data_IF_562768598457
#
_entry.id   IF_562768598457
#
_cell.length_a   1.000
_cell.length_b   1.000
_cell.length_c   1.000
_cell.angle_alpha   90.00
_cell.angle_beta   90.00
_cell.angle_gamma   90.00
#
_symmetry.space_group_name_H-M   'P 1'
#
loop_
_entity.id
_entity.type
_entity.pdbx_description
1 polymer ?
#
# COMPACT_ATOMS: atom_id res chain seq x y z
N UNK A 1 -16.47 -17.53 2.07
CA UNK A 1 -15.63 -17.42 2.24
C UNK A 1 -14.03 -17.73 1.45
N UNK A 2 -13.93 -16.39 0.91
CA UNK A 2 -12.61 -15.98 -0.12
C UNK A 2 -11.38 -16.22 0.88
N UNK A 3 -9.92 -16.40 -0.38
CA UNK A 3 -8.66 -15.96 0.21
C UNK A 3 -8.49 -15.62 -0.59
N UNK A 4 -7.72 -14.35 -0.52
CA UNK A 4 -6.61 -13.39 -1.23
C UNK A 4 -5.43 -13.24 -0.88
N UNK A 5 -4.86 -14.25 -1.96
CA UNK A 5 -3.28 -13.59 -2.33
C UNK A 5 -2.68 -13.20 -2.90
N UNK A 6 -2.18 -12.05 -2.12
CA UNK A 6 -1.40 -10.49 -2.80
C UNK A 6 0.25 -10.59 -2.42
N UNK A 7 0.98 -10.36 -3.50
CA UNK A 7 2.36 -10.00 -3.31
C UNK A 7 2.33 -8.76 -2.94
N UNK A 8 0.78 -7.74 -3.44
CA UNK A 8 0.94 -6.38 -3.16
C UNK A 8 0.77 -5.85 -1.75
N UNK A 9 1.46 -5.84 -0.98
CA UNK A 9 1.54 -5.18 0.30
C UNK A 9 0.72 -3.91 0.42
N UNK A 10 0.56 -3.00 0.00
CA UNK A 10 -0.85 -1.78 -0.14
C UNK A 10 -1.92 -2.40 -0.48
N UNK A 11 -2.16 -3.72 -1.32
CA UNK A 11 -3.65 -4.19 -1.37
C UNK A 11 -4.06 -4.83 0.10
N UNK A 12 -2.89 -5.89 0.31
CA UNK A 12 -3.06 -6.52 1.71
C UNK A 12 -3.53 -5.26 2.80
N UNK A 13 -2.44 -4.45 3.42
CA UNK A 13 -3.15 -3.37 4.29
C UNK A 13 -3.94 -2.67 4.16
N UNK A 14 -4.74 -2.33 2.55
CA UNK A 14 -6.03 -1.77 2.51
C UNK A 14 -6.96 -2.42 3.09
N UNK A 15 -7.33 -3.93 2.66
CA UNK A 15 -8.16 -4.96 2.75
C UNK A 15 -7.82 -5.11 4.67
N UNK A 16 -7.25 -5.30 5.27
CA UNK A 16 -6.79 -5.96 6.31
C UNK A 16 -7.59 -4.65 7.39
N UNK A 17 -7.69 -3.57 7.33
CA UNK A 17 -8.24 -2.77 8.23
C UNK A 17 -8.51 -1.17 7.88
N UNK A 18 -7.75 -0.74 6.87
CA UNK A 18 -8.07 0.76 6.24
C UNK A 18 -9.58 0.62 5.28
N UNK A 19 -9.90 -0.04 4.38
CA UNK A 19 -10.98 0.04 4.13
C UNK A 19 -12.14 0.56 4.70
N UNK A 20 -12.24 0.28 5.70
CA UNK A 20 -13.71 0.38 6.62
C UNK A 20 -13.37 2.40 7.03
N UNK A 21 -12.18 2.54 7.55
CA UNK A 21 -11.66 3.53 7.74
C UNK A 21 -11.58 4.85 6.73
N UNK A 22 -11.51 4.69 5.32
CA UNK A 22 -11.68 5.04 4.37
C UNK A 22 -13.10 5.00 3.98
N UNK A 23 -14.10 4.18 4.24
CA UNK A 23 -15.78 3.75 3.90
C UNK A 23 -15.86 5.49 5.11
N UNK A 24 -15.72 5.18 6.05
CA UNK A 24 -15.87 6.03 6.99
C UNK A 24 -15.54 7.39 6.50
N UNK A 25 -14.21 8.07 6.38
CA UNK A 25 -13.97 9.27 6.07
C UNK A 25 -14.31 10.02 4.56
N UNK A 26 -15.37 8.95 4.00
CA UNK A 26 -15.87 9.45 2.62
C UNK A 26 -14.47 9.34 1.40
N UNK A 27 -14.08 8.36 1.95
CA UNK A 27 -12.83 7.98 0.94
C UNK A 27 -11.34 9.08 0.95
N UNK A 28 -11.81 10.27 1.42
CA UNK A 28 -10.81 11.30 1.88
C UNK A 28 -9.60 10.60 2.98
N UNK A 29 -8.51 11.06 2.90
CA UNK A 29 -7.03 11.65 4.07
C UNK A 29 -6.85 12.64 3.45
N UNK A 30 -7.15 13.44 4.65
CA UNK A 30 -7.03 14.99 4.97
C UNK A 30 -7.53 15.96 4.06
N UNK A 31 -9.11 15.66 3.76
CA UNK A 31 -9.46 16.44 2.59
C UNK A 31 -9.11 16.01 1.43
N UNK A 32 -8.46 15.26 1.21
CA UNK A 32 -7.63 14.99 -0.73
C UNK A 32 -8.33 13.46 -0.44
N UNK A 33 -8.56 13.03 -1.87
CA UNK A 33 -9.41 11.86 -2.46
C UNK A 33 -8.08 10.41 -1.95
N UNK A 34 -8.47 9.30 -1.46
CA UNK A 34 -7.44 8.39 -1.27
C UNK A 34 -7.02 8.01 -3.06
N UNK A 35 -5.84 7.69 -3.38
CA UNK A 35 -5.56 7.18 -4.65
C UNK A 35 -5.90 5.99 -5.15
N UNK A 36 -6.88 6.57 -6.13
CA UNK A 36 -7.86 5.14 -6.75
C UNK A 36 -9.00 4.95 -5.92
N UNK A 37 -9.39 6.34 -5.25
CA UNK A 37 -10.99 6.25 -4.57
C UNK A 37 -11.70 4.94 -5.05
N UNK A 38 -12.44 5.46 -6.41
CA UNK A 38 -13.27 4.91 -7.55
C UNK A 38 -12.79 3.27 -7.63
N UNK A 39 -11.82 2.58 -7.62
CA UNK A 39 -11.36 1.36 -7.65
C UNK A 39 -11.79 0.53 -6.32
N UNK A 40 -11.25 1.62 -5.64
CA UNK A 40 -11.63 0.68 -3.41
C UNK A 40 -12.47 1.01 -3.50
N UNK A 41 -13.72 2.33 -3.94
CA UNK A 41 -15.01 2.13 -3.72
C UNK A 41 -15.68 0.58 -4.62
N UNK A 42 -15.43 0.34 -5.52
CA UNK A 42 -15.91 -0.89 -6.59
C UNK A 42 -15.45 -2.32 -6.01
N UNK A 43 -14.27 -2.06 -5.36
CA UNK A 43 -13.71 -3.59 -4.37
C UNK A 43 -14.19 -3.66 -3.28
N UNK A 44 -14.56 -2.08 -2.58
CA UNK A 44 -15.55 -2.39 -1.21
C UNK A 44 -16.52 -3.02 -1.42
N UNK A 45 -17.92 -2.32 -2.22
CA UNK A 45 -18.88 -2.91 -2.82
C UNK A 45 -18.73 -4.31 -3.12
N UNK A 46 -17.79 -5.06 -3.86
CA UNK A 46 -18.00 -6.75 -4.10
C UNK A 46 -17.42 -7.08 -2.95
N UNK A 47 -16.74 -6.81 -1.72
CA UNK A 47 -16.84 -7.19 -0.83
C UNK A 47 -17.41 -7.34 0.31
N UNK A 48 -18.50 -6.40 0.19
CA UNK A 48 -19.09 -5.94 1.48
C UNK A 48 -20.13 -7.64 1.44
N UNK A 49 -20.22 -8.62 1.33
CA UNK A 49 -21.20 -9.10 1.56
C UNK A 49 -20.34 -10.90 1.51
N UNK A 50 -19.11 -10.45 1.40
CA UNK A 50 -17.72 -11.45 1.27
C UNK A 50 -17.16 -11.43 2.78
N UNK A 51 -16.81 -12.80 3.31
CA UNK A 51 -15.76 -13.16 4.45
C UNK A 51 -14.64 -13.20 3.27
N UNK A 52 -13.65 -12.34 3.61
CA UNK A 52 -12.45 -12.41 3.16
C UNK A 52 -10.97 -12.36 3.98
N UNK A 53 -10.42 -13.65 3.58
CA UNK A 53 -9.24 -13.76 4.23
C UNK A 53 -8.12 -13.34 3.61
N UNK A 54 -7.29 -12.21 3.85
CA UNK A 54 -6.27 -11.97 3.04
C UNK A 54 -4.88 -12.13 3.66
N UNK A 55 -4.35 -12.28 2.50
CA UNK A 55 -2.57 -13.02 2.93
C UNK A 55 -1.58 -12.93 2.08
N UNK A 56 -1.12 -11.49 2.22
CA UNK A 56 -0.03 -11.39 1.91
C UNK A 56 1.37 -12.58 1.80
N UNK A 57 2.09 -12.20 0.54
CA UNK A 57 3.13 -12.70 0.26
C UNK A 57 4.28 -11.90 -0.10
N UNK A 58 5.27 -12.33 0.33
CA UNK A 58 6.22 -11.44 0.22
C UNK A 58 6.98 -11.80 -1.21
N UNK A 59 6.80 -10.94 -1.69
CA UNK A 59 7.53 -10.89 -2.73
C UNK A 59 9.10 -11.50 -3.47
N UNK A 60 9.73 -11.68 -2.15
CA UNK A 60 11.18 -11.38 -2.31
C UNK A 60 11.34 -12.69 -1.98
N UNK A 61 10.75 -13.95 -1.54
CA UNK A 61 11.11 -15.23 -0.71
C UNK A 61 12.18 -15.60 -2.32
N UNK A 62 13.80 -15.77 -1.74
CA UNK A 62 14.46 -16.76 -3.16
C UNK A 62 14.11 -18.37 -3.42
N UNK A 63 14.05 -18.35 -4.46
CA UNK A 63 13.45 -19.38 -5.63
C UNK A 63 13.21 -20.71 -4.58
N UNK A 64 14.80 -20.77 -4.33
CA UNK A 64 15.37 -22.20 -3.76
C UNK A 64 14.48 -22.15 -2.16
N UNK A 65 13.38 -21.40 -1.99
CA UNK A 65 12.47 -21.59 -0.74
C UNK A 65 10.63 -21.32 -1.36
N UNK A 66 10.68 -20.97 -2.27
CA UNK A 66 9.07 -20.68 -2.93
C UNK A 66 8.16 -21.61 -2.95
N UNK A 67 6.69 -21.57 -1.98
CA UNK A 67 5.73 -22.23 -2.10
C UNK A 67 4.90 -22.33 -3.19
N UNK A 68 3.95 -22.44 -3.62
CA UNK A 68 2.90 -23.27 -4.28
C UNK A 68 2.49 -21.61 -5.00
N UNK A 69 2.21 -20.97 -3.38
CA UNK A 69 1.47 -19.37 -3.50
C UNK A 69 2.27 -18.51 -3.93
N UNK A 70 3.65 -18.56 -3.74
CA UNK A 70 4.51 -17.97 -4.62
C UNK A 70 4.83 -18.02 -6.36
N UNK A 71 4.66 -19.18 -7.18
CA UNK A 71 4.97 -19.76 -7.83
C UNK A 71 3.32 -19.38 -8.96
N UNK A 72 2.24 -19.61 -7.75
CA UNK A 72 1.32 -18.77 -8.71
C UNK A 72 1.00 -17.48 -8.58
N UNK A 73 2.01 -16.89 -7.62
CA UNK A 73 1.53 -14.79 -7.63
C UNK A 73 2.29 -14.81 -8.94
N UNK A 74 3.97 -15.21 -8.54
CA UNK A 74 4.90 -14.69 -9.92
C UNK A 74 4.19 -15.11 -11.51
N UNK A 75 3.34 -16.58 -11.79
CA UNK A 75 2.92 -16.18 -12.84
C UNK A 75 1.93 -15.30 -13.49
N UNK A 76 1.00 -15.08 -12.06
CA UNK A 76 0.28 -13.55 -12.56
C UNK A 76 0.75 -12.66 -12.05
N UNK A 77 1.95 -11.94 -11.52
CA UNK A 77 2.69 -11.05 -11.75
C UNK A 77 3.35 -10.86 -13.02
N UNK A 78 3.49 -12.11 -13.80
CA UNK A 78 4.18 -12.30 -15.38
C UNK A 78 3.47 -11.46 -16.38
N UNK A 79 2.23 -12.61 -16.02
CA UNK A 79 0.54 -11.90 -16.57
C UNK A 79 0.57 -10.28 -16.63
N UNK A 80 0.50 -9.64 -15.43
CA UNK A 80 0.31 -8.35 -15.43
C UNK A 80 1.31 -7.83 -15.76
N UNK A 81 2.69 -8.23 -15.76
CA UNK A 81 3.61 -7.08 -16.35
C UNK A 81 3.55 -6.85 -18.11
N UNK A 82 2.91 -7.79 -18.50
CA UNK A 82 2.83 -7.85 -20.25
C UNK A 82 1.31 -7.14 -20.07
N UNK A 83 0.47 -6.72 -19.99
CA UNK A 83 -0.31 -5.63 -19.47
C UNK A 83 0.06 -4.24 -18.87
N UNK A 84 1.05 -4.68 -18.01
CA UNK A 84 1.75 -3.30 -16.95
C UNK A 84 2.50 -2.07 -18.05
N UNK A 85 3.64 -2.87 -19.10
CA UNK A 85 4.27 -2.18 -20.23
C UNK A 85 3.44 -1.03 -20.86
N UNK A 86 2.06 -1.18 -20.96
CA UNK A 86 1.38 0.22 -21.32
C UNK A 86 1.17 1.54 -20.79
N UNK A 87 1.01 0.85 -18.63
CA UNK A 87 0.51 2.36 -18.48
C UNK A 87 1.70 2.46 -17.21
N UNK A 88 2.62 3.82 -18.11
CA UNK A 88 3.29 4.84 -17.61
C UNK A 88 3.48 4.91 -16.05
N UNK A 89 4.88 5.65 -16.24
CA UNK A 89 6.02 5.27 -15.33
C UNK A 89 5.47 6.53 -13.62
N UNK A 90 4.78 7.10 -14.02
CA UNK A 90 3.85 8.35 -13.60
C UNK A 90 3.05 7.53 -11.96
N UNK A 91 2.60 6.57 -12.33
CA UNK A 91 2.05 5.44 -11.60
C UNK A 91 2.39 4.74 -10.52
N UNK A 92 3.87 4.67 -11.11
CA UNK A 92 4.92 3.76 -9.76
C UNK A 92 5.19 5.41 -8.53
N UNK A 93 5.71 6.12 -9.42
CA UNK A 93 5.46 7.21 -7.87
C UNK A 93 4.78 7.47 -7.35
N UNK A 94 3.59 7.78 -8.17
CA UNK A 94 1.88 8.05 -6.96
C UNK A 94 1.77 6.87 -6.11
N UNK A 95 1.83 5.42 -6.55
CA UNK A 95 2.11 4.15 -5.22
C UNK A 95 3.05 4.63 -4.18
N UNK A 96 4.59 5.02 -4.79
CA UNK A 96 5.29 5.30 -3.44
C UNK A 96 5.01 6.35 -2.73
N UNK A 97 4.40 7.36 -3.36
CA UNK A 97 3.81 8.18 -2.30
C UNK A 97 3.35 7.89 -1.28
N UNK A 98 2.33 7.07 -2.00
CA UNK A 98 1.05 7.08 -1.32
C UNK A 98 1.87 5.91 0.41
N UNK A 99 2.57 4.73 -0.50
CA UNK A 99 3.36 4.11 0.67
C UNK A 99 3.93 4.86 1.92
N UNK A 100 4.58 5.57 0.98
CA UNK A 100 5.58 6.69 2.14
C UNK A 100 4.55 7.57 3.63
N UNK A 101 3.20 7.76 2.60
CA UNK A 101 2.46 8.62 3.42
C UNK A 101 1.70 7.86 4.60
N UNK A 102 1.86 6.13 4.17
CA UNK A 102 1.20 5.16 4.97
C UNK A 102 2.11 5.08 6.07
N UNK A 103 3.46 4.79 5.93
CA UNK A 103 4.73 4.43 7.12
C UNK A 103 5.12 5.51 7.50
N UNK A 104 4.70 6.98 7.47
CA UNK A 104 4.73 8.14 7.98
C UNK A 104 3.82 8.26 9.29
N UNK A 105 2.10 7.80 8.63
CA UNK A 105 0.83 8.05 9.75
C UNK A 105 1.32 7.00 10.80
N UNK A 106 1.88 5.51 10.25
CA UNK A 106 1.85 4.25 11.09
C UNK A 106 3.22 4.25 12.11
N UNK A 107 3.97 5.25 11.37
CA UNK A 107 5.29 5.40 12.50
C UNK A 107 5.00 6.61 13.67
N UNK A 108 3.74 7.15 13.78
CA UNK A 108 3.41 8.00 14.84
C UNK A 108 3.91 9.04 14.69
N UNK A 109 3.82 9.85 13.27
CA UNK A 109 5.00 11.08 12.84
C UNK A 109 6.23 11.12 13.42
N UNK A 110 7.15 10.33 13.71
CA UNK A 110 8.38 10.25 14.77
C UNK A 110 9.36 10.60 13.75
N UNK A 111 8.93 11.25 12.05
CA UNK A 111 9.95 11.54 11.41
C UNK A 111 10.32 10.80 10.20
N UNK A 112 11.72 10.74 9.77
CA UNK A 112 12.46 10.08 8.17
C UNK A 112 12.63 8.97 8.94
N UNK A 113 13.06 8.52 9.70
CA UNK A 113 13.85 7.06 10.26
C UNK A 113 13.14 6.52 10.84
N UNK A 114 12.39 6.71 11.32
CA UNK A 114 10.82 5.77 11.53
C UNK A 114 9.98 5.39 10.77
N UNK A 115 10.25 6.32 9.62
CA UNK A 115 9.04 5.84 8.69
C UNK A 115 9.75 4.84 7.68
N UNK A 116 11.13 5.39 7.41
CA UNK A 116 12.08 4.54 6.47
C UNK A 116 12.37 2.77 7.70
N UNK A 117 12.09 3.10 8.69
CA UNK A 117 12.51 1.64 9.70
C UNK A 117 11.13 0.75 9.58
N UNK A 118 10.16 1.32 9.48
CA UNK A 118 8.85 0.80 9.64
C UNK A 118 8.51 0.20 8.09
N UNK A 119 8.91 0.95 6.94
CA UNK A 119 8.91 0.64 5.53
C UNK A 119 9.76 -0.91 5.41
N UNK A 120 10.81 -0.49 5.70
CA UNK A 120 11.91 -1.66 5.61
C UNK A 120 11.48 -3.12 6.75
N UNK A 121 11.04 -3.01 7.90
CA UNK A 121 10.30 -4.27 8.39
C UNK A 121 8.84 -4.72 7.73
N UNK A 122 8.51 -3.70 7.13
CA UNK A 122 7.41 -4.51 6.59
C UNK A 122 8.04 -4.93 5.03
N UNK A 123 9.29 -5.03 4.48
CA UNK A 123 9.82 -5.38 3.45
C UNK A 123 9.72 -4.85 2.09
N UNK A 124 9.09 -3.01 2.07
CA UNK A 124 8.65 -2.33 1.89
C UNK A 124 10.36 -1.46 1.86
N UNK A 125 11.02 -0.92 0.07
CA UNK A 125 11.69 -0.01 -0.29
C UNK A 125 11.19 0.96 -0.63
N UNK A 126 11.50 2.09 0.22
CA UNK A 126 10.76 3.49 -0.44
C UNK A 126 11.93 4.15 -0.61
N UNK A 127 11.86 5.09 -1.71
CA UNK A 127 13.14 6.17 -1.74
C UNK A 127 13.20 7.40 -0.61
N UNK A 128 14.03 7.70 0.08
CA UNK A 128 14.25 8.85 0.30
C UNK A 128 13.55 10.57 0.11
N UNK A 129 13.74 10.38 -0.71
CA UNK A 129 12.23 11.37 -1.73
C UNK A 129 10.97 11.51 -1.90
N UNK A 130 10.27 9.97 -2.03
CA UNK A 130 9.37 10.13 -0.99
C UNK A 130 8.89 10.31 0.16
N UNK A 131 9.64 9.71 1.06
CA UNK A 131 9.61 9.89 2.30
C UNK A 131 9.84 11.29 2.88
N UNK A 132 10.50 12.24 2.48
CA UNK A 132 11.02 13.44 2.24
C UNK A 132 9.52 14.35 2.40
N UNK A 133 9.45 13.89 1.04
CA UNK A 133 8.13 14.98 0.84
C UNK A 133 6.79 14.51 1.57
N UNK A 134 6.42 13.46 1.60
CA UNK A 134 5.32 13.01 2.78
C UNK A 134 5.29 13.72 4.14
N UNK A 135 6.84 13.83 4.61
CA UNK A 135 6.83 14.54 5.98
C UNK A 135 6.79 15.92 5.77
N UNK A 136 7.58 16.38 4.35
CA UNK A 136 7.07 17.76 4.46
C UNK A 136 5.71 18.30 4.30
N UNK A 137 5.00 17.54 3.24
CA UNK A 137 3.29 17.59 3.54
C UNK A 137 2.93 17.55 4.85
N UNK A 138 3.21 17.04 6.23
CA UNK A 138 2.37 16.71 6.95
C UNK A 138 2.19 17.69 7.77
N UNK A 139 0.87 18.18 8.13
CA UNK A 139 0.61 19.30 8.87
C UNK A 139 0.89 18.88 10.40
N UNK A 140 0.82 17.73 10.51
CA UNK A 140 1.41 17.90 11.83
C UNK A 140 2.83 18.20 12.09
N UNK A 141 3.51 17.54 11.64
CA UNK A 141 5.06 17.56 11.75
C UNK A 141 5.50 19.23 11.22
N UNK A 142 4.84 19.67 10.35
CA UNK A 142 5.37 20.90 10.03
C UNK A 142 4.47 22.17 10.65
N UNK A 143 3.82 21.84 11.92
CA UNK A 143 3.69 22.85 13.20
C UNK A 143 5.08 23.02 13.85
N UNK A 144 5.26 24.85 14.26
CA UNK A 144 5.98 24.45 15.18
C UNK A 144 5.79 24.24 16.11
N UNK A 145 6.26 23.77 17.41
CA UNK A 145 6.15 23.93 18.93
C UNK A 145 5.97 25.46 19.69
N UNK A 146 5.22 25.70 19.74
CA UNK A 146 4.63 26.75 21.39
C UNK A 146 5.82 26.47 22.38
#
# INVERSE_FOLDING_TARGET
MLYLYTVSWMVANALWGRLQQWKRNNWQLRGKPIWAAPLWQDIAAQLENLIVKVHHIDAHIPKSRATEEHQNNQQVDQAAKIEAVEVDLDWQRKGELFIALWAHDTSGHQGRDATYRWAHDQGVDLTIDAISQVIHECEICAKPSD
#
